data_IF_041154022784
#
_entry.id   IF_041154022784
#
_cell.length_a   1.000
_cell.length_b   1.000
_cell.length_c   1.000
_cell.angle_alpha   90.00
_cell.angle_beta   90.00
_cell.angle_gamma   90.00
#
_symmetry.space_group_name_H-M   'P 1'
#
loop_
_entity.id
_entity.type
_entity.pdbx_description
1 polymer ?
#
# COMPACT_ATOMS: atom_id res chain seq x y z
N UNK A 1 -37.47 6.19 -17.56
CA UNK A 1 -36.53 6.61 -18.73
C UNK A 1 -35.66 6.26 -18.33
N UNK A 2 -34.54 6.08 -19.68
CA UNK A 2 -33.15 5.44 -19.98
C UNK A 2 -32.42 6.70 -19.66
N UNK A 3 -31.63 5.87 -18.64
CA UNK A 3 -29.94 7.17 -18.71
C UNK A 3 -29.05 6.00 -20.40
N UNK A 4 -28.60 7.08 -20.45
CA UNK A 4 -27.49 6.12 -21.91
C UNK A 4 -26.75 5.44 -20.84
N UNK A 5 -26.35 4.22 -21.99
CA UNK A 5 -25.88 3.09 -20.71
C UNK A 5 -24.49 4.23 -21.09
N UNK A 6 -23.66 4.25 -22.04
CA UNK A 6 -22.34 5.52 -22.25
C UNK A 6 -22.53 6.27 -20.67
N UNK A 7 -23.30 7.26 -21.03
CA UNK A 7 -23.22 8.26 -19.74
C UNK A 7 -23.26 7.64 -18.51
N UNK A 8 -24.06 6.84 -18.40
CA UNK A 8 -24.11 6.18 -16.92
C UNK A 8 -22.66 5.52 -16.49
N UNK A 9 -22.08 4.56 -17.64
CA UNK A 9 -21.09 3.93 -17.05
C UNK A 9 -19.62 5.07 -16.96
N UNK A 10 -19.69 5.46 -18.41
CA UNK A 10 -18.62 6.72 -18.10
C UNK A 10 -18.45 7.90 -16.87
N UNK A 11 -19.71 8.39 -16.68
CA UNK A 11 -19.73 9.65 -16.02
C UNK A 11 -20.41 9.12 -14.45
N UNK A 12 -20.97 7.87 -14.10
CA UNK A 12 -21.17 7.83 -12.57
C UNK A 12 -20.61 7.06 -12.40
N UNK A 13 -20.24 5.77 -12.78
CA UNK A 13 -19.40 4.80 -12.59
C UNK A 13 -18.00 5.26 -12.05
N UNK A 14 -17.30 6.06 -12.53
CA UNK A 14 -15.83 6.43 -12.09
C UNK A 14 -15.95 7.12 -11.00
N UNK A 15 -17.23 8.49 -10.37
CA UNK A 15 -17.39 8.72 -9.58
C UNK A 15 -18.33 7.76 -8.15
N UNK A 16 -18.55 6.91 -8.64
CA UNK A 16 -18.70 6.03 -7.32
C UNK A 16 -17.79 4.95 -7.04
N UNK A 17 -16.51 4.61 -7.97
CA UNK A 17 -15.67 3.86 -7.60
C UNK A 17 -14.53 4.90 -6.72
N UNK A 18 -14.88 6.44 -7.04
CA UNK A 18 -14.09 7.16 -6.35
C UNK A 18 -14.40 7.73 -5.02
N UNK A 19 -15.32 8.09 -4.62
CA UNK A 19 -16.36 7.72 -3.46
C UNK A 19 -15.86 6.56 -2.51
N UNK A 20 -15.88 5.64 -2.99
CA UNK A 20 -15.62 3.79 -2.41
C UNK A 20 -13.92 3.90 -2.07
N UNK A 21 -13.37 4.74 -2.93
CA UNK A 21 -11.59 4.70 -2.26
C UNK A 21 -11.41 5.68 -1.32
N UNK A 22 -12.05 6.89 -1.83
CA UNK A 22 -12.10 7.40 -0.71
C UNK A 22 -12.47 6.57 0.90
N UNK A 23 -13.70 6.65 0.87
CA UNK A 23 -14.72 5.50 2.01
C UNK A 23 -13.28 4.76 2.47
N UNK A 24 -12.63 3.42 1.74
CA UNK A 24 -11.69 2.88 2.40
C UNK A 24 -10.56 3.23 2.92
N UNK A 25 -10.11 4.57 2.17
CA UNK A 25 -8.96 4.94 2.76
C UNK A 25 -9.36 5.56 4.15
N UNK A 26 -10.28 5.95 4.29
CA UNK A 26 -10.62 6.69 5.57
C UNK A 26 -10.62 5.97 6.42
N UNK A 27 -11.37 4.54 6.41
CA UNK A 27 -11.45 3.54 7.50
C UNK A 27 -10.15 3.00 7.87
N UNK A 28 -9.50 2.38 6.21
CA UNK A 28 -7.98 2.24 7.04
C UNK A 28 -7.12 2.79 7.54
N UNK A 29 -7.54 4.21 7.46
CA UNK A 29 -6.70 4.74 8.43
C UNK A 29 -6.90 5.32 9.90
N UNK A 30 -8.20 4.97 10.01
CA UNK A 30 -8.74 4.64 11.25
C UNK A 30 -8.53 4.08 12.29
N UNK A 31 -8.39 2.54 11.54
CA UNK A 31 -8.06 1.32 12.00
C UNK A 31 -6.35 1.13 12.32
N UNK A 32 -5.36 1.97 11.54
CA UNK A 32 -3.87 1.67 11.89
C UNK A 32 -3.51 2.97 12.64
N UNK A 33 -4.64 4.39 12.77
CA UNK A 33 -3.59 5.30 13.45
C UNK A 33 -3.32 4.83 14.95
N UNK A 34 -4.08 4.08 15.60
CA UNK A 34 -3.63 3.99 17.17
C UNK A 34 -2.71 3.16 16.48
N UNK A 35 -2.01 2.42 15.92
CA UNK A 35 -1.05 2.57 16.06
C UNK A 35 0.74 3.06 15.39
N UNK A 36 0.28 4.27 15.16
CA UNK A 36 1.16 5.77 14.16
C UNK A 36 0.97 5.76 12.82
N UNK A 37 0.12 4.60 12.37
CA UNK A 37 0.34 4.24 10.72
C UNK A 37 -0.67 5.26 9.57
N UNK A 38 -0.03 5.00 8.99
CA UNK A 38 -1.42 6.10 7.85
C UNK A 38 -1.90 5.11 6.95
N UNK A 39 -2.57 5.32 6.24
CA UNK A 39 -3.22 4.44 4.93
C UNK A 39 -2.11 4.48 4.21
N UNK A 40 -1.31 4.89 3.55
CA UNK A 40 0.04 4.74 3.15
C UNK A 40 0.92 4.09 3.43
N UNK A 41 1.14 3.92 4.89
CA UNK A 41 1.52 3.01 5.45
C UNK A 41 0.93 1.30 5.56
N UNK A 42 -0.22 1.75 5.40
CA UNK A 42 -1.23 -0.14 5.19
C UNK A 42 -0.99 -0.08 4.09
N UNK A 43 -1.27 0.06 2.90
CA UNK A 43 -0.64 -0.37 1.61
C UNK A 43 0.28 -1.18 1.40
N UNK A 44 1.13 -1.13 2.17
CA UNK A 44 2.30 -1.90 2.05
C UNK A 44 2.19 -3.16 2.93
N UNK A 45 1.32 -2.96 3.90
CA UNK A 45 1.25 -4.21 4.88
C UNK A 45 0.73 -4.83 4.19
N UNK A 46 -0.63 -4.35 3.34
CA UNK A 46 -1.19 -5.49 2.72
C UNK A 46 -0.81 -6.08 1.84
N UNK A 47 -0.43 -5.55 0.96
CA UNK A 47 0.66 -6.54 -0.49
C UNK A 47 1.42 -7.59 0.43
N UNK A 48 2.23 -7.29 1.96
CA UNK A 48 3.39 -8.35 1.88
C UNK A 48 2.08 -9.29 3.03
N UNK A 49 1.18 -9.30 3.44
CA UNK A 49 0.03 -10.12 3.73
C UNK A 49 -0.44 -10.92 2.24
N UNK A 50 -0.75 -10.67 1.46
CA UNK A 50 -1.08 -10.92 0.15
C UNK A 50 -0.15 -11.63 -0.47
N UNK A 51 1.31 -11.30 0.03
CA UNK A 51 2.42 -11.88 -0.97
C UNK A 51 3.59 -11.37 -0.17
N UNK A 52 4.27 -12.07 0.64
CA UNK A 52 5.04 -12.07 1.90
C UNK A 52 6.38 -12.29 1.12
N UNK A 53 7.59 -11.75 1.78
CA UNK A 53 9.03 -12.10 1.12
C UNK A 53 8.89 -11.00 -0.05
N UNK A 54 8.78 -9.77 -0.17
CA UNK A 54 9.05 -8.97 -1.48
C UNK A 54 10.35 -8.36 -1.38
N UNK A 55 10.91 -7.88 -2.33
CA UNK A 55 11.98 -6.79 -2.62
C UNK A 55 10.99 -5.55 -2.75
N UNK A 56 12.14 -4.51 -2.38
CA UNK A 56 11.85 -3.26 -2.55
C UNK A 56 11.26 -2.72 -4.12
N UNK A 57 11.66 -3.48 -4.78
CA UNK A 57 11.29 -3.19 -6.37
C UNK A 57 10.31 -3.97 -6.99
N UNK A 58 10.24 -5.06 -5.80
CA UNK A 58 9.42 -5.83 -6.15
C UNK A 58 7.84 -5.52 -6.10
N UNK A 59 8.10 -4.84 -4.24
CA UNK A 59 7.16 -3.75 -3.99
C UNK A 59 6.50 -2.92 -4.97
N UNK A 60 6.87 -2.04 -4.53
CA UNK A 60 7.09 -0.74 -6.04
C UNK A 60 6.87 -1.35 -7.13
N UNK A 61 6.76 -2.12 -7.64
CA UNK A 61 6.25 -2.34 -8.75
C UNK A 61 4.58 -2.92 -8.88
N UNK A 62 4.32 -3.73 -7.61
CA UNK A 62 3.15 -4.44 -7.17
C UNK A 62 2.14 -3.10 -6.78
N UNK A 63 2.31 -1.90 -6.29
CA UNK A 63 1.61 -1.15 -5.73
C UNK A 63 1.89 0.01 -6.72
N UNK A 64 2.90 0.15 -8.15
CA UNK A 64 2.66 1.20 -8.73
C UNK A 64 3.23 2.25 -8.33
N UNK A 65 4.16 2.04 -7.32
CA UNK A 65 4.79 3.49 -6.54
C UNK A 65 6.05 3.45 -6.56
N UNK A 66 6.88 4.49 -6.68
CA UNK A 66 8.53 4.95 -6.86
C UNK A 66 8.95 4.15 -5.72
N UNK A 67 10.07 3.51 -6.24
CA UNK A 67 11.07 2.56 -5.44
C UNK A 67 11.36 3.68 -3.96
N UNK A 68 11.62 4.92 -4.20
CA UNK A 68 12.36 5.81 -3.11
C UNK A 68 10.99 5.98 -1.90
N UNK A 69 9.98 6.11 -2.43
CA UNK A 69 9.23 5.93 -1.42
C UNK A 69 8.82 4.71 -1.03
N UNK A 70 8.62 3.92 -1.91
CA UNK A 70 8.83 1.84 -1.06
C UNK A 70 9.55 2.13 -0.16
N UNK A 71 11.08 2.92 -0.16
CA UNK A 71 11.95 2.34 0.92
C UNK A 71 11.95 3.43 1.95
N UNK A 72 10.94 4.65 2.09
CA UNK A 72 11.07 5.20 3.26
C UNK A 72 10.01 4.63 3.66
N UNK A 73 8.86 4.04 2.89
CA UNK A 73 7.66 3.74 4.11
C UNK A 73 8.35 2.36 4.59
N UNK A 74 9.06 1.79 4.14
CA UNK A 74 9.32 0.47 4.84
C UNK A 74 10.52 0.99 5.87
N UNK A 75 11.44 1.39 5.84
CA UNK A 75 11.82 1.92 6.92
C UNK A 75 10.88 2.39 8.25
N UNK A 76 10.10 3.06 8.52
CA UNK A 76 9.36 3.43 8.91
C UNK A 76 8.79 2.40 9.44
N UNK A 77 8.31 1.19 8.78
CA UNK A 77 7.31 -0.01 9.52
C UNK A 77 8.67 -0.93 10.12
N UNK A 78 9.93 -1.08 9.58
CA UNK A 78 10.81 -1.56 10.44
C UNK A 78 10.84 -0.86 11.61
N UNK A 79 11.25 0.46 11.71
CA UNK A 79 11.82 1.14 12.94
C UNK A 79 10.48 0.35 13.63
N UNK A 80 9.04 0.72 13.64
CA UNK A 80 8.16 0.57 14.35
C UNK A 80 7.99 -0.94 14.49
N UNK A 81 8.82 -1.90 13.66
CA UNK A 81 8.55 -3.19 14.45
C UNK A 81 7.70 -3.96 13.47
N UNK A 82 6.76 -3.52 12.79
CA UNK A 82 6.20 -4.05 11.26
C UNK A 82 6.47 -5.13 10.72
N UNK A 83 7.71 -4.67 10.09
CA UNK A 83 8.15 -5.48 9.16
C UNK A 83 10.18 -5.89 9.48
N UNK A 84 10.48 -6.91 8.79
CA UNK A 84 12.01 -7.60 9.15
C UNK A 84 12.29 -7.49 7.82
N UNK A 85 13.50 -7.81 7.51
CA UNK A 85 14.15 -8.25 6.38
C UNK A 85 15.25 -9.01 6.78
N UNK A 86 15.94 -9.41 5.50
CA UNK A 86 16.97 -10.48 5.79
C UNK A 86 18.28 -9.98 5.39
N UNK A 87 18.22 -8.79 4.99
CA UNK A 87 19.57 -8.68 5.00
C UNK A 87 20.97 -8.90 5.65
N UNK A 88 21.90 -8.82 5.42
CA UNK A 88 23.27 -9.48 6.39
C UNK A 88 23.95 -8.12 6.69
N UNK A 89 23.85 -7.16 6.01
CA UNK A 89 24.67 -6.11 6.07
C UNK A 89 23.88 -4.99 5.30
N UNK A 90 24.22 -3.50 6.06
CA UNK A 90 23.28 -2.35 6.08
C UNK A 90 23.39 -1.95 4.51
N UNK A 91 24.43 -2.67 3.82
CA UNK A 91 25.18 -2.38 2.25
C UNK A 91 24.52 -3.34 1.40
N UNK A 92 23.43 -4.02 1.99
CA UNK A 92 23.19 -5.08 1.29
C UNK A 92 22.20 -4.46 0.10
N UNK A 93 21.99 -4.82 -1.25
CA UNK A 93 21.40 -3.81 -2.56
C UNK A 93 20.33 -4.75 -2.84
N UNK A 94 19.80 -5.94 -1.88
CA UNK A 94 18.65 -6.84 -2.33
C UNK A 94 18.54 -7.98 -1.27
N UNK A 95 17.46 -7.50 -0.69
CA UNK A 95 17.01 -8.46 0.30
C UNK A 95 15.80 -8.77 0.31
N UNK A 96 15.20 -9.80 1.05
CA UNK A 96 13.45 -10.32 1.08
C UNK A 96 13.42 -9.19 2.41
N UNK A 97 11.69 -8.67 2.14
CA UNK A 97 11.09 -7.75 3.85
C UNK A 97 9.60 -8.86 3.76
N UNK A 98 9.63 -8.83 4.91
CA UNK A 98 8.58 -9.86 5.78
C UNK A 98 7.84 -9.33 6.59
N UNK A 99 6.69 -9.51 6.84
CA UNK A 99 5.75 -9.28 8.00
C UNK A 99 6.10 -9.73 9.23
N UNK A 100 6.22 -8.76 10.27
CA UNK A 100 6.81 -9.58 12.03
C UNK A 100 5.59 -10.53 12.41
#
# INVERSE_FOLDING_TARGET
MAIQEDVYWNSFLPAFFDRMSFQMRKNMTEVVSPYGLTSAHAVYLIALKLQDGQTLVSLSRFLDLDTANTNRVIKVLREKGFVYDDRKTENSKKYFIYLT
#
